data_IF_237946669185
#
_entry.id   IF_237946669185
#
_cell.length_a   1.000
_cell.length_b   1.000
_cell.length_c   1.000
_cell.angle_alpha   90.00
_cell.angle_beta   90.00
_cell.angle_gamma   90.00
#
_symmetry.space_group_name_H-M   'P 1'
#
loop_
_entity.id
_entity.type
_entity.pdbx_description
1 polymer ?
#
# COMPACT_ATOMS: atom_id res chain seq x y z
N UNK A 1 -13.04 -33.39 23.38
CA UNK A 1 -11.47 -32.50 24.71
C UNK A 1 -12.56 -31.10 24.86
N UNK A 2 -12.89 -30.58 25.79
CA UNK A 2 -13.37 -29.49 26.47
C UNK A 2 -12.76 -28.40 26.73
N UNK A 3 -12.07 -27.63 25.73
CA UNK A 3 -11.57 -26.65 25.57
C UNK A 3 -12.15 -25.63 27.00
N UNK A 4 -11.48 -25.04 27.64
CA UNK A 4 -11.80 -24.30 29.26
C UNK A 4 -11.08 -22.78 28.03
N UNK A 5 -12.08 -21.65 28.49
CA UNK A 5 -11.61 -20.35 28.25
C UNK A 5 -10.17 -19.98 29.02
N UNK A 6 -10.21 -20.51 30.45
CA UNK A 6 -9.40 -20.35 31.10
C UNK A 6 -7.84 -20.78 31.45
N UNK A 7 -7.66 -22.05 30.02
CA UNK A 7 -6.48 -22.63 30.02
C UNK A 7 -5.94 -21.94 29.26
N UNK A 8 -6.41 -20.73 27.98
CA UNK A 8 -5.98 -19.93 27.69
C UNK A 8 -5.22 -18.27 28.11
N UNK A 9 -5.57 -18.26 29.11
CA UNK A 9 -4.44 -16.76 29.63
C UNK A 9 -3.53 -18.09 30.59
N UNK A 10 -3.46 -18.85 31.06
CA UNK A 10 -2.70 -19.76 31.51
C UNK A 10 -1.21 -19.81 30.54
N UNK A 11 -1.17 -20.12 29.66
CA UNK A 11 -0.52 -20.13 28.59
C UNK A 11 0.76 -18.91 28.57
N UNK A 12 2.05 -19.30 28.67
CA UNK A 12 2.93 -18.52 28.52
C UNK A 12 3.24 -17.67 26.93
N UNK A 13 2.98 -18.51 26.16
CA UNK A 13 2.75 -18.43 24.50
C UNK A 13 1.85 -17.47 23.63
N UNK A 14 0.83 -17.50 24.23
CA UNK A 14 0.02 -16.50 24.64
C UNK A 14 0.22 -15.08 24.54
N UNK A 15 0.81 -15.26 25.41
CA UNK A 15 1.67 -13.44 26.05
C UNK A 15 2.58 -13.14 24.68
N UNK A 16 3.37 -14.09 24.30
CA UNK A 16 4.55 -13.78 23.47
C UNK A 16 3.67 -13.10 22.15
N UNK A 17 2.43 -14.11 21.75
CA UNK A 17 1.66 -13.81 20.53
C UNK A 17 1.12 -12.50 20.68
N UNK A 18 0.72 -12.47 21.97
CA UNK A 18 -0.18 -11.03 21.99
C UNK A 18 0.49 -9.54 22.12
N UNK A 19 1.78 -9.31 22.31
CA UNK A 19 2.65 -8.56 22.25
C UNK A 19 3.56 -8.86 20.79
N UNK A 20 3.35 -10.01 19.71
CA UNK A 20 3.87 -9.63 18.37
C UNK A 20 2.56 -9.09 17.74
N UNK A 21 1.02 -9.52 18.51
CA UNK A 21 -0.36 -8.83 17.70
C UNK A 21 -0.19 -6.94 17.76
N UNK A 22 0.06 -6.90 18.92
CA UNK A 22 0.23 -5.71 19.54
C UNK A 22 1.14 -4.80 18.66
N UNK A 23 2.30 -5.10 18.93
CA UNK A 23 3.48 -4.75 18.25
C UNK A 23 3.24 -4.49 16.36
N UNK A 24 2.45 -5.36 15.62
CA UNK A 24 1.94 -5.36 14.16
C UNK A 24 0.61 -4.17 14.59
N UNK A 25 0.01 -4.25 15.59
CA UNK A 25 -1.28 -3.48 15.15
C UNK A 25 -0.66 -2.13 15.52
N UNK A 26 -0.12 -1.98 16.18
CA UNK A 26 0.70 0.07 15.93
C UNK A 26 1.67 0.35 14.73
N UNK A 27 2.05 -0.91 14.46
CA UNK A 27 3.23 -0.73 13.00
C UNK A 27 2.01 -0.43 11.76
N UNK A 28 0.69 -1.22 11.92
CA UNK A 28 -0.04 -1.33 11.26
C UNK A 28 -0.60 0.75 11.12
N UNK A 29 -1.32 0.86 12.45
CA UNK A 29 -1.88 2.47 13.32
C UNK A 29 -1.13 3.52 12.35
N UNK A 30 0.21 3.27 12.72
CA UNK A 30 1.93 4.18 11.95
C UNK A 30 1.94 4.25 10.58
N UNK A 31 1.77 3.17 9.90
CA UNK A 31 0.74 3.32 8.60
C UNK A 31 -0.19 3.94 8.29
N UNK A 32 -1.02 3.62 8.82
CA UNK A 32 -2.93 4.79 8.59
C UNK A 32 -2.36 5.62 8.44
N UNK A 33 -1.67 6.49 10.10
CA UNK A 33 -1.51 7.62 9.86
C UNK A 33 -0.68 8.34 8.69
N UNK A 34 0.83 7.36 8.28
CA UNK A 34 1.48 8.20 7.27
C UNK A 34 0.74 8.04 6.37
N UNK A 35 -0.23 7.30 5.84
CA UNK A 35 -1.35 6.86 4.53
C UNK A 35 -2.21 8.47 4.77
N UNK A 36 -2.61 8.56 5.65
CA UNK A 36 -3.60 9.88 5.62
C UNK A 36 -2.91 11.21 5.37
N UNK A 37 -1.62 11.41 6.01
CA UNK A 37 -0.49 12.69 6.26
C UNK A 37 -0.35 12.81 4.46
N UNK A 38 -0.11 11.18 3.83
CA UNK A 38 0.71 11.60 2.11
C UNK A 38 -0.53 11.35 1.79
N UNK A 39 -1.80 11.17 1.91
CA UNK A 39 -3.00 11.45 1.03
C UNK A 39 -3.04 12.89 1.34
N UNK A 40 -3.25 13.68 2.17
CA UNK A 40 -3.20 15.35 2.51
C UNK A 40 -2.18 15.95 1.87
N UNK A 41 -0.57 15.97 1.99
CA UNK A 41 0.28 16.14 1.42
C UNK A 41 0.20 15.65 -0.18
N UNK A 42 -0.41 14.62 -0.87
CA UNK A 42 -0.13 14.33 -2.33
C UNK A 42 -1.32 15.49 -2.87
N UNK A 43 -2.20 15.63 -2.07
CA UNK A 43 -3.20 16.76 -2.72
C UNK A 43 -2.44 18.40 -3.16
N UNK A 44 -1.41 18.82 -2.03
CA UNK A 44 -0.53 20.09 -1.67
C UNK A 44 0.95 19.63 -2.41
N UNK A 45 1.64 18.49 -2.64
CA UNK A 45 2.79 18.21 -3.37
C UNK A 45 3.38 18.38 -4.67
N UNK A 46 2.35 18.78 -5.63
CA UNK A 46 2.66 19.10 -6.64
C UNK A 46 3.86 20.39 -6.99
N UNK A 47 3.76 21.18 -6.32
CA UNK A 47 4.47 22.33 -6.21
C UNK A 47 6.10 22.53 -5.29
N UNK A 48 6.63 21.72 -4.86
CA UNK A 48 7.85 20.98 -4.04
C UNK A 48 8.81 20.19 -3.90
N UNK A 49 9.43 20.36 -4.99
CA UNK A 49 10.81 19.67 -5.44
C UNK A 49 11.83 20.56 -4.28
N UNK A 50 12.12 20.23 -3.29
CA UNK A 50 13.10 20.80 -2.34
C UNK A 50 13.67 19.34 -1.25
N UNK A 51 14.89 19.15 -1.53
CA UNK A 51 16.07 18.54 -1.05
C UNK A 51 15.97 19.48 0.55
N UNK A 52 16.73 18.53 1.54
CA UNK A 52 16.93 18.97 2.36
C UNK A 52 15.98 18.99 3.80
N UNK A 53 16.08 17.52 4.72
CA UNK A 53 16.45 17.72 5.93
C UNK A 53 16.76 16.15 6.61
N UNK A 54 17.79 15.92 6.21
CA UNK A 54 18.75 15.15 7.22
C UNK A 54 19.32 16.18 8.64
N UNK A 55 18.96 16.10 9.73
CA UNK A 55 19.90 16.00 11.21
C UNK A 55 19.20 16.88 11.85
N UNK A 56 18.88 16.22 12.98
CA UNK A 56 18.88 16.49 14.63
C UNK A 56 17.59 15.73 14.96
N UNK A 57 18.81 15.50 16.90
CA UNK A 57 19.85 15.74 17.41
C UNK A 57 20.52 14.52 18.34
N UNK A 58 21.72 14.95 18.49
CA UNK A 58 22.26 14.39 19.57
C UNK A 58 22.61 13.29 20.64
N UNK A 59 23.26 12.48 21.44
CA UNK A 59 24.71 13.00 21.83
C UNK A 59 24.90 12.72 23.09
N UNK A 60 25.95 11.71 22.84
CA UNK A 60 27.13 11.28 24.06
C UNK A 60 28.56 10.78 23.86
N UNK A 61 29.36 11.41 23.57
CA UNK A 61 30.22 11.64 24.35
C UNK A 61 31.50 10.33 24.66
N UNK A 62 32.68 10.45 24.34
CA UNK A 62 33.76 10.56 24.89
C UNK A 62 35.31 10.02 24.05
N UNK A 63 36.16 11.15 24.02
CA UNK A 63 37.85 11.49 23.90
C UNK A 63 38.16 9.74 22.78
N UNK A 64 39.52 10.52 22.12
CA UNK A 64 40.40 11.78 22.32
C UNK A 64 41.46 10.86 21.21
N UNK A 65 42.27 11.93 20.29
CA UNK A 65 43.79 11.71 20.12
C UNK A 65 44.26 10.86 19.12
N UNK A 66 45.01 11.16 17.80
CA UNK A 66 46.18 12.33 17.76
C UNK A 66 45.86 12.85 16.40
N UNK A 67 47.12 13.66 16.49
CA UNK A 67 47.74 14.39 15.07
C UNK A 67 48.02 14.35 13.64
N UNK A 68 47.93 15.03 13.22
CA UNK A 68 49.19 15.35 12.10
C UNK A 68 49.18 15.06 10.75
N UNK A 69 49.14 16.71 10.50
CA UNK A 69 49.97 16.87 8.96
C UNK A 69 48.91 17.04 7.45
N UNK A 70 49.29 18.27 7.43
CA UNK A 70 49.70 18.99 6.04
C UNK A 70 48.80 18.69 4.71
N UNK A 71 48.72 19.12 3.70
CA UNK A 71 49.36 20.53 3.59
C UNK A 71 48.60 20.47 1.77
N UNK A 72 47.83 22.32 1.76
CA UNK A 72 47.83 23.00 0.50
C UNK A 72 47.37 22.61 -0.56
N UNK A 73 46.79 23.80 -1.26
CA UNK A 73 46.12 24.42 -2.68
C UNK A 73 45.55 23.82 -3.70
N UNK A 74 44.79 24.12 -4.40
CA UNK A 74 44.17 25.15 -5.01
C UNK A 74 44.16 25.10 -6.38
N UNK A 75 43.85 25.13 -7.07
CA UNK A 75 43.24 25.76 -8.22
C UNK A 75 41.86 25.30 -9.14
N UNK A 76 41.11 26.31 -9.03
CA UNK A 76 40.08 26.37 -9.89
C UNK A 76 40.85 26.61 -11.34
N UNK A 77 40.17 26.07 -12.39
CA UNK A 77 39.99 26.05 -14.12
C UNK A 77 39.07 25.68 -14.60
N UNK A 78 37.57 26.08 -14.96
CA UNK A 78 36.58 26.37 -15.72
C UNK A 78 37.27 26.70 -17.38
N UNK A 79 36.95 25.74 -18.35
CA UNK A 79 36.19 26.50 -19.43
C UNK A 79 36.15 24.64 -20.80
N UNK A 80 35.28 24.97 -21.07
CA UNK A 80 34.36 25.09 -22.40
C UNK A 80 35.27 24.35 -23.74
N UNK A 81 34.76 23.44 -24.46
CA UNK A 81 34.56 23.02 -25.58
C UNK A 81 33.68 21.87 -25.87
N UNK A 82 32.51 22.21 -26.36
CA UNK A 82 31.41 20.87 -27.15
C UNK A 82 32.08 20.99 -28.52
N UNK A 83 31.91 19.89 -29.38
CA UNK A 83 31.24 19.86 -30.62
C UNK A 83 30.30 19.15 -30.75
N UNK A 84 29.43 19.60 -31.54
CA UNK A 84 27.95 19.04 -32.32
C UNK A 84 28.46 17.48 -33.12
N UNK A 85 27.41 17.37 -33.42
CA UNK A 85 27.02 16.85 -35.04
C UNK A 85 27.72 15.28 -35.04
N UNK A 86 26.66 13.78 -34.87
CA UNK A 86 26.68 12.93 -35.48
C UNK A 86 24.61 12.99 -35.61
N UNK A 87 23.85 13.52 -36.54
CA UNK A 87 22.99 12.97 -37.19
C UNK A 87 23.53 10.97 -37.84
N UNK A 88 23.38 10.31 -37.20
CA UNK A 88 23.07 8.96 -37.57
C UNK A 88 21.84 8.05 -37.92
N UNK A 89 21.15 8.78 -38.84
CA UNK A 89 19.35 8.25 -39.30
C UNK A 89 20.14 6.73 -39.62
N UNK A 90 19.78 5.80 -38.78
CA UNK A 90 19.81 4.39 -38.91
C UNK A 90 18.32 3.55 -38.98
N UNK A 91 17.94 3.63 -40.18
CA UNK A 91 16.82 2.78 -40.66
C UNK A 91 16.55 1.64 -40.53
N UNK A 92 16.52 1.09 -38.80
CA UNK A 92 16.75 -0.35 -37.74
C UNK A 92 15.21 -0.87 -38.96
N UNK A 93 16.18 -1.96 -39.35
CA UNK A 93 15.81 -3.20 -39.60
C UNK A 93 16.07 -4.28 -38.73
N UNK A 94 16.20 -3.99 -37.44
CA UNK A 94 16.79 -4.30 -36.36
C UNK A 94 16.07 -5.95 -36.37
N UNK A 95 16.93 -6.71 -36.67
CA UNK A 95 17.31 -8.22 -36.12
C UNK A 95 17.09 -7.63 -35.13
N UNK A 96 15.50 -8.23 -34.17
CA UNK A 96 15.96 -8.07 -32.22
C UNK A 96 16.81 -8.65 -32.24
N UNK A 97 17.53 -8.30 -31.05
CA UNK A 97 18.74 -9.47 -30.64
C UNK A 97 17.48 -10.23 -29.22
N UNK A 98 18.04 -11.16 -29.30
CA UNK A 98 17.66 -12.15 -28.11
C UNK A 98 17.27 -11.42 -26.86
N UNK A 99 17.53 -10.61 -26.36
CA UNK A 99 17.59 -10.05 -25.23
C UNK A 99 16.29 -8.82 -25.25
N UNK A 100 16.08 -7.78 -26.46
CA UNK A 100 15.34 -7.07 -27.19
C UNK A 100 13.57 -7.99 -26.84
N UNK A 101 13.53 -8.97 -28.00
CA UNK A 101 12.57 -9.87 -27.75
C UNK A 101 12.48 -10.49 -25.66
N UNK A 102 12.70 -10.82 -25.61
CA UNK A 102 12.90 -10.88 -23.64
C UNK A 102 11.62 -10.44 -23.03
N UNK A 103 12.85 -8.47 -23.77
CA UNK A 103 12.46 -7.59 -22.87
C UNK A 103 10.72 -7.25 -23.28
N UNK A 104 10.26 -7.35 -24.70
CA UNK A 104 9.29 -7.15 -24.65
C UNK A 104 8.34 -8.30 -24.35
N UNK A 105 8.98 -9.36 -24.32
CA UNK A 105 7.71 -10.97 -23.58
C UNK A 105 7.20 -10.22 -22.35
N UNK A 106 8.65 -9.70 -21.47
CA UNK A 106 8.31 -9.56 -19.92
C UNK A 106 7.13 -8.14 -19.70
N UNK A 107 7.41 -7.00 -21.17
CA UNK A 107 6.39 -5.97 -21.34
C UNK A 107 5.21 -6.35 -21.51
N UNK A 108 4.98 -7.58 -22.60
CA UNK A 108 3.64 -7.84 -23.17
C UNK A 108 3.00 -8.73 -21.85
N UNK A 109 4.02 -9.56 -21.53
CA UNK A 109 3.07 -10.34 -19.81
C UNK A 109 3.03 -9.18 -18.65
N UNK A 110 3.43 -7.99 -18.48
CA UNK A 110 3.28 -7.12 -17.44
C UNK A 110 2.09 -6.32 -18.06
N UNK A 111 1.80 -5.70 -18.81
CA UNK A 111 0.65 -5.48 -19.72
C UNK A 111 -0.21 -6.58 -19.92
N UNK A 112 -0.39 -7.57 -19.86
CA UNK A 112 -1.39 -8.56 -19.97
C UNK A 112 -2.12 -8.87 -17.97
N UNK A 113 -0.88 -8.97 -17.19
CA UNK A 113 -1.71 -9.09 -15.83
C UNK A 113 -2.08 -7.70 -15.75
N UNK A 114 -1.55 -6.30 -15.82
CA UNK A 114 -2.46 -5.41 -15.53
C UNK A 114 -4.01 -4.88 -16.08
N UNK A 115 -4.06 -5.74 -17.06
CA UNK A 115 -5.47 -6.29 -17.68
C UNK A 115 -6.19 -6.89 -17.02
N UNK A 116 -5.26 -7.85 -16.57
CA UNK A 116 -6.81 -8.77 -15.54
C UNK A 116 -6.99 -8.50 -14.37
N UNK A 117 -5.83 -7.36 -13.95
CA UNK A 117 -5.56 -6.15 -12.78
C UNK A 117 -7.23 -5.81 -12.97
N UNK A 118 -7.33 -4.60 -13.74
CA UNK A 118 -7.86 -4.05 -13.88
C UNK A 118 -9.58 -4.75 -13.79
N UNK A 119 -9.42 -5.60 -14.77
CA UNK A 119 -11.36 -6.42 -14.84
C UNK A 119 -11.14 -6.87 -13.59
N UNK A 120 -10.28 -7.77 -12.97
CA UNK A 120 -10.95 -8.47 -11.37
C UNK A 120 -11.11 -7.00 -10.74
N UNK A 121 -10.80 -5.67 -10.61
CA UNK A 121 -11.10 -4.69 -9.73
C UNK A 121 -12.52 -3.91 -10.21
N UNK A 122 -12.92 -4.00 -11.42
CA UNK A 122 -13.66 -3.79 -12.26
C UNK A 122 -14.96 -4.84 -11.63
N UNK A 123 -14.47 -6.46 -11.92
CA UNK A 123 -15.81 -7.03 -11.36
C UNK A 123 -16.09 -7.30 -9.53
N UNK A 124 -15.42 -6.87 -8.99
CA UNK A 124 -15.34 -6.60 -7.22
C UNK A 124 -15.89 -5.47 -7.05
N UNK A 125 -15.63 -4.54 -7.76
CA UNK A 125 -16.27 -3.30 -7.49
C UNK A 125 -18.04 -3.54 -7.85
N UNK A 126 -18.23 -3.82 -8.69
CA UNK A 126 -19.62 -4.51 -9.85
C UNK A 126 -20.27 -5.61 -8.20
N UNK A 127 -19.52 -6.69 -8.21
CA UNK A 127 -19.97 -7.11 -7.12
C UNK A 127 -20.33 -6.32 -5.40
N UNK A 128 -19.51 -5.50 -5.11
CA UNK A 128 -19.72 -5.19 -3.81
C UNK A 128 -20.93 -3.99 -3.78
N UNK A 129 -21.05 -3.50 -5.28
CA UNK A 129 -22.10 -2.14 -5.31
C UNK A 129 -23.40 -3.02 -5.43
N UNK A 130 -23.03 -3.98 -5.89
CA UNK A 130 -24.56 -5.28 -6.01
C UNK A 130 -25.03 -5.58 -4.79
N UNK A 131 -24.05 -5.77 -3.82
CA UNK A 131 -24.37 -6.40 -2.50
C UNK A 131 -24.83 -5.35 -1.58
N UNK A 132 -24.08 -4.26 -1.99
CA UNK A 132 -24.68 -3.00 -0.80
C UNK A 132 -25.91 -2.63 -1.86
N UNK A 133 -25.78 -2.34 -2.62
CA UNK A 133 -27.55 -1.85 -2.80
C UNK A 133 -28.44 -3.00 -2.36
N UNK A 134 -28.30 -4.46 -2.58
CA UNK A 134 -29.46 -5.24 -2.18
C UNK A 134 -29.36 -4.87 -0.28
N UNK A 135 -28.58 -5.13 0.29
CA UNK A 135 -28.29 -4.66 1.42
C UNK A 135 -28.82 -3.75 2.19
N UNK A 136 -28.95 -2.58 1.41
CA UNK A 136 -30.05 -1.15 1.48
C UNK A 136 -31.24 -1.53 1.58
N UNK A 137 -31.43 -1.84 0.08
CA UNK A 137 -33.06 -2.43 0.15
C UNK A 137 -33.44 -3.37 0.58
N UNK A 138 -32.74 -4.47 1.22
CA UNK A 138 -33.59 -5.36 2.59
C UNK A 138 -33.81 -4.78 3.48
N UNK A 139 -32.64 -4.01 4.05
CA UNK A 139 -32.78 -3.42 5.25
C UNK A 139 -34.35 -2.16 4.95
N UNK A 140 -34.69 -1.48 4.40
CA UNK A 140 -35.30 -0.39 3.61
C UNK A 140 -36.45 -1.42 4.22
N UNK A 141 -37.18 -2.51 3.69
CA UNK A 141 -38.11 -3.03 3.03
C UNK A 141 -37.92 -4.09 4.64
N UNK A 142 -36.92 -4.44 5.41
CA UNK A 142 -37.38 -4.56 6.86
C UNK A 142 -37.74 -3.67 7.84
N UNK A 143 -37.54 -2.08 7.56
CA UNK A 143 -37.88 -0.96 8.53
C UNK A 143 -39.77 -0.70 8.23
N UNK A 144 -39.76 -1.19 6.35
CA UNK A 144 -41.03 -0.99 6.14
C UNK A 144 -42.01 -2.03 6.77
N UNK A 145 -41.49 -3.03 6.59
CA UNK A 145 -41.96 -4.57 7.58
C UNK A 145 -42.30 -4.16 9.09
N UNK A 146 -41.68 -3.49 9.39
CA UNK A 146 -41.41 -3.56 10.89
C UNK A 146 -42.84 -2.18 11.34
N UNK A 147 -42.55 -1.20 10.47
CA UNK A 147 -43.25 -0.01 10.49
C UNK A 147 -44.70 -0.33 10.14
N UNK A 148 -45.06 -1.30 9.38
CA UNK A 148 -46.24 -1.86 9.39
C UNK A 148 -47.20 -3.05 10.35
N UNK A 149 -46.46 -3.09 11.22
CA UNK A 149 -46.39 -3.85 12.42
C UNK A 149 -46.45 -5.60 11.95
N UNK A 150 -46.09 -5.96 10.90
CA UNK A 150 -46.06 -7.36 10.39
C UNK A 150 -44.95 -8.18 10.90
N UNK A 151 -44.96 -8.63 12.12
CA UNK A 151 -44.01 -9.49 13.18
C UNK A 151 -43.59 -10.25 12.43
N UNK A 152 -44.83 -11.17 11.46
CA UNK A 152 -43.93 -12.45 10.88
C UNK A 152 -43.38 -12.13 9.69
N UNK A 153 -43.39 -11.60 8.42
CA UNK A 153 -42.61 -11.23 7.70
C UNK A 153 -41.35 -10.67 8.57
N UNK A 154 -41.13 -9.40 9.17
CA UNK A 154 -39.56 -9.07 9.54
C UNK A 154 -39.37 -9.89 10.59
N UNK A 155 -39.84 -11.20 11.00
CA UNK A 155 -38.76 -11.97 11.44
C UNK A 155 -38.53 -13.02 10.49
N UNK A 156 -39.32 -13.70 8.98
CA UNK A 156 -38.87 -14.46 7.97
C UNK A 156 -37.76 -13.84 7.19
N UNK A 157 -37.82 -12.39 7.02
CA UNK A 157 -36.40 -11.67 6.55
C UNK A 157 -35.59 -11.62 8.05
N UNK A 158 -35.23 -11.40 8.73
CA UNK A 158 -34.25 -11.55 9.82
C UNK A 158 -33.64 -13.10 10.20
N UNK A 159 -34.78 -14.31 9.50
CA UNK A 159 -34.09 -15.79 9.83
C UNK A 159 -33.25 -15.91 7.84
N UNK A 160 -34.27 -15.05 7.01
CA UNK A 160 -33.45 -15.25 6.14
C UNK A 160 -31.68 -14.65 6.22
N UNK A 161 -31.75 -13.41 7.05
CA UNK A 161 -30.20 -13.07 6.84
C UNK A 161 -29.78 -13.81 7.39
N UNK A 162 -30.07 -14.29 8.77
CA UNK A 162 -29.19 -15.24 9.82
C UNK A 162 -28.88 -16.39 8.98
N UNK A 163 -29.85 -17.08 8.04
CA UNK A 163 -29.48 -18.40 6.91
C UNK A 163 -28.15 -18.09 5.95
N UNK A 164 -28.23 -17.14 5.84
CA UNK A 164 -27.43 -16.51 4.67
C UNK A 164 -26.49 -16.00 5.09
N UNK A 165 -25.92 -15.68 6.41
CA UNK A 165 -24.47 -15.44 6.81
C UNK A 165 -23.85 -16.32 7.60
N UNK A 166 -24.58 -17.84 7.67
CA UNK A 166 -23.99 -18.60 8.66
C UNK A 166 -23.15 -19.80 7.01
N UNK A 167 -23.50 -19.45 5.93
CA UNK A 167 -22.95 -19.86 4.83
C UNK A 167 -21.82 -19.22 4.29
#
# INVERSE_FOLDING_TARGET
>A
MKFSIYTIWADYYFYIYLVIFIASFFSFLFALRKLLISKEEGEAAEDDINDDALTGEQKEILSQDLSDKQIIESSEKKLSSQPELFEEKKEQNSVLSPAEEFIKDISDSLSNIDKRLSKLEAAEKEKNKKSEEFALKFLEDIINDYDSLDKEKVKARIQFLISDLKK
#
